data_IF_420619227150
#
_entry.id   IF_420619227150
#
_cell.length_a   1.000
_cell.length_b   1.000
_cell.length_c   1.000
_cell.angle_alpha   90.00
_cell.angle_beta   90.00
_cell.angle_gamma   90.00
#
_symmetry.space_group_name_H-M   'P 1'
#
loop_
_entity.id
_entity.type
_entity.pdbx_description
1 polymer ?
#
# COMPACT_ATOMS: atom_id res chain seq x y z
N UNK A 1 27.92 -9.01 5.87
CA UNK A 1 26.90 -8.87 5.33
C UNK A 1 25.97 -8.02 5.45
N UNK A 2 25.54 -6.79 4.36
CA UNK A 2 24.91 -5.37 4.37
C UNK A 2 23.37 -5.92 3.68
N UNK A 3 23.31 -6.88 4.01
CA UNK A 3 21.56 -6.94 3.22
C UNK A 3 21.48 -7.27 1.77
N UNK A 4 20.53 -7.72 1.34
CA UNK A 4 19.87 -7.65 0.03
C UNK A 4 20.05 -6.68 -0.98
N UNK A 5 20.37 -6.42 -2.38
CA UNK A 5 20.97 -5.42 -3.08
C UNK A 5 19.47 -4.84 -3.71
N UNK A 6 19.48 -4.09 -4.34
CA UNK A 6 18.42 -3.61 -5.61
C UNK A 6 18.13 -4.84 -6.05
N UNK A 7 18.81 -5.70 -6.72
CA UNK A 7 18.48 -6.57 -7.82
C UNK A 7 17.88 -7.72 -6.85
N UNK A 8 18.24 -8.09 -5.71
CA UNK A 8 17.55 -9.08 -5.12
C UNK A 8 15.83 -8.67 -4.72
N UNK A 9 15.94 -7.22 -4.24
CA UNK A 9 14.75 -7.06 -3.78
C UNK A 9 13.67 -6.87 -5.38
N UNK A 10 14.12 -6.83 -6.27
CA UNK A 10 13.37 -6.87 -7.55
C UNK A 10 13.09 -8.15 -7.91
N UNK A 11 14.37 -9.53 -7.15
CA UNK A 11 13.75 -10.93 -8.15
C UNK A 11 13.04 -10.96 -6.77
N UNK A 12 13.11 -11.02 -5.69
CA UNK A 12 11.84 -11.06 -4.66
C UNK A 12 10.21 -10.77 -4.89
N UNK A 13 9.98 -8.97 -5.70
CA UNK A 13 8.70 -8.41 -6.13
C UNK A 13 8.87 -10.11 -7.13
N UNK A 14 9.36 -9.81 -8.42
CA UNK A 14 8.99 -10.84 -9.43
C UNK A 14 8.80 -12.34 -8.63
N UNK A 15 9.33 -13.01 -8.16
CA UNK A 15 8.65 -13.74 -7.34
C UNK A 15 7.47 -14.23 -6.51
N UNK A 16 7.26 -13.09 -5.84
CA UNK A 16 6.06 -13.06 -4.85
C UNK A 16 4.89 -12.67 -6.19
N UNK A 17 4.99 -11.46 -7.28
CA UNK A 17 4.08 -11.42 -8.26
C UNK A 17 3.79 -12.73 -9.32
N UNK A 18 5.09 -13.39 -9.35
CA UNK A 18 4.33 -14.74 -9.77
C UNK A 18 3.32 -15.81 -9.56
N UNK A 19 4.10 -15.46 -8.14
CA UNK A 19 2.88 -16.65 -7.17
C UNK A 19 1.53 -16.25 -7.56
N UNK A 20 1.57 -15.09 -7.56
CA UNK A 20 0.35 -14.53 -7.72
C UNK A 20 -0.66 -14.65 -9.23
N UNK A 21 0.42 -14.65 -10.18
CA UNK A 21 0.06 -14.58 -11.91
C UNK A 21 -0.55 -16.17 -11.85
N UNK A 22 0.04 -17.07 -10.97
CA UNK A 22 0.03 -18.51 -11.44
C UNK A 22 -1.65 -18.69 -11.15
N UNK A 23 -2.72 -17.63 -10.67
CA UNK A 23 -4.08 -17.74 -11.27
C UNK A 23 -4.42 -17.00 -11.70
N UNK A 24 -3.50 -16.70 -13.03
CA UNK A 24 -4.16 -15.42 -14.18
C UNK A 24 -3.88 -15.63 -15.70
N UNK A 25 -4.53 -16.56 -16.36
CA UNK A 25 -4.42 -16.96 -17.39
C UNK A 25 -5.49 -16.10 -18.97
N UNK A 26 -5.76 -15.14 -18.39
CA UNK A 26 -6.47 -14.48 -19.06
C UNK A 26 -6.28 -13.15 -18.60
N UNK A 27 -6.55 -12.03 -19.28
CA UNK A 27 -6.74 -10.07 -19.05
C UNK A 27 -8.09 -10.59 -17.93
N UNK A 28 -9.57 -11.02 -17.87
CA UNK A 28 -10.63 -11.22 -17.39
C UNK A 28 -9.88 -11.49 -16.21
N UNK A 29 -9.42 -12.30 -16.05
CA UNK A 29 -9.43 -13.25 -14.90
C UNK A 29 -9.21 -12.43 -13.71
N UNK A 30 -9.89 -12.59 -12.67
CA UNK A 30 -9.81 -11.67 -11.22
C UNK A 30 -8.24 -12.03 -10.42
N UNK A 31 -8.04 -11.29 -9.37
CA UNK A 31 -6.97 -11.55 -8.80
C UNK A 31 -7.61 -12.13 -7.21
N UNK A 32 -8.04 -13.21 -7.67
CA UNK A 32 -8.98 -13.63 -6.46
C UNK A 32 -8.29 -15.36 -6.07
N UNK A 33 -7.81 -15.37 -4.49
CA UNK A 33 -7.16 -16.52 -4.77
C UNK A 33 -7.80 -17.71 -3.86
N UNK A 34 -7.46 -19.30 -3.81
CA UNK A 34 -8.01 -19.84 -3.32
C UNK A 34 -8.24 -19.76 -1.99
N UNK A 35 -9.55 -20.17 -0.97
CA UNK A 35 -9.45 -20.05 0.46
C UNK A 35 -8.73 -21.61 1.24
N UNK A 36 -7.38 -20.66 2.29
CA UNK A 36 -6.94 -22.11 2.40
C UNK A 36 -7.64 -22.54 3.79
N UNK A 37 -8.57 -22.26 4.27
CA UNK A 37 -9.08 -22.41 5.45
C UNK A 37 -10.56 -22.07 4.96
N UNK A 38 -11.68 -22.81 5.34
CA UNK A 38 -13.35 -22.44 5.34
C UNK A 38 -13.87 -21.33 6.40
N UNK A 39 -13.28 -20.86 7.37
CA UNK A 39 -13.57 -19.64 7.98
C UNK A 39 -13.01 -18.65 7.82
N UNK A 40 -11.80 -18.48 6.85
CA UNK A 40 -11.06 -17.43 6.69
C UNK A 40 -12.27 -16.19 5.77
N UNK A 41 -11.66 -15.08 5.66
CA UNK A 41 -11.91 -14.07 4.79
C UNK A 41 -11.60 -14.73 3.01
N UNK A 42 -12.87 -14.46 2.73
CA UNK A 42 -14.12 -13.57 2.45
C UNK A 42 -15.09 -14.73 3.31
N UNK A 43 -15.71 -14.38 4.35
CA UNK A 43 -16.32 -15.13 5.29
C UNK A 43 -17.60 -15.52 4.46
N UNK A 44 -18.34 -14.46 3.36
CA UNK A 44 -19.42 -14.94 3.29
C UNK A 44 -19.33 -14.33 1.70
N UNK A 45 -20.49 -14.61 1.07
CA UNK A 45 -20.19 -13.98 -0.71
C UNK A 45 -20.45 -12.46 -1.09
N UNK A 46 -20.94 -12.15 -0.14
CA UNK A 46 -21.17 -10.40 -0.01
C UNK A 46 -19.72 -9.78 0.00
N UNK A 47 -19.00 -10.67 0.89
CA UNK A 47 -17.25 -9.73 0.61
C UNK A 47 -16.40 -10.29 -0.21
N UNK A 48 -16.81 -11.08 -1.15
CA UNK A 48 -15.85 -11.42 -2.35
C UNK A 48 -15.54 -10.22 -3.35
N UNK A 49 -16.60 -9.38 -3.71
CA UNK A 49 -15.93 -8.70 -4.74
C UNK A 49 -14.30 -7.26 -3.95
N UNK A 50 -14.92 -7.10 -2.38
CA UNK A 50 -14.20 -6.40 -1.95
C UNK A 50 -12.37 -7.66 -2.07
N UNK A 51 -13.16 -8.82 -1.55
CA UNK A 51 -11.83 -9.66 -1.81
C UNK A 51 -11.17 -9.62 -3.09
N UNK A 52 -11.77 -9.82 -4.63
CA UNK A 52 -11.33 -9.68 -5.45
C UNK A 52 -10.56 -7.84 -5.71
N UNK A 53 -10.96 -7.31 -5.23
CA UNK A 53 -10.63 -5.58 -5.50
C UNK A 53 -9.13 -5.52 -4.44
N UNK A 54 -9.19 -6.08 -3.21
CA UNK A 54 -7.90 -6.25 -2.92
C UNK A 54 -6.91 -6.98 -2.97
N UNK A 55 -7.30 -8.36 -3.74
CA UNK A 55 -6.20 -8.99 -4.53
C UNK A 55 -5.32 -8.17 -5.43
N UNK A 56 -6.67 -7.20 -6.60
CA UNK A 56 -5.72 -6.14 -7.36
C UNK A 56 -5.40 -5.56 -6.72
N UNK A 57 -5.56 -4.38 -5.70
CA UNK A 57 -4.41 -3.81 -5.28
C UNK A 57 -3.45 -3.96 -4.86
N UNK A 58 -3.24 -4.97 -3.69
CA UNK A 58 -2.34 -5.43 -3.28
C UNK A 58 -1.13 -5.56 -4.19
N UNK A 59 -1.88 -6.38 -5.04
CA UNK A 59 -0.70 -7.16 -5.75
C UNK A 59 -0.14 -6.00 -7.22
N UNK A 60 -0.74 -5.04 -7.71
CA UNK A 60 -0.38 -4.01 -7.83
C UNK A 60 0.68 -2.93 -7.34
N UNK A 61 0.16 -3.10 -6.13
CA UNK A 61 1.44 -2.57 -5.06
C UNK A 61 2.95 -3.14 -5.29
N UNK A 62 2.93 -4.24 -5.46
CA UNK A 62 4.09 -5.23 -5.85
C UNK A 62 4.82 -4.67 -7.30
N UNK A 63 3.60 -4.98 -8.20
CA UNK A 63 3.67 -4.74 -9.68
C UNK A 63 3.79 -3.55 -10.26
N UNK A 64 3.73 -2.24 -9.74
CA UNK A 64 3.59 -1.02 -9.99
C UNK A 64 5.54 -0.27 -9.96
N UNK A 65 6.41 -0.53 -9.11
CA UNK A 65 8.02 -0.02 -9.34
C UNK A 65 8.77 -1.18 -10.19
N UNK A 66 7.93 -2.76 -10.52
CA UNK A 66 8.29 -3.30 -11.25
C UNK A 66 8.39 -2.93 -12.86
N UNK A 67 7.12 -2.69 -13.20
CA UNK A 67 6.70 -2.22 -14.40
C UNK A 67 6.98 -0.78 -14.32
N UNK A 68 7.52 0.37 -13.20
CA UNK A 68 8.50 1.42 -13.82
C UNK A 68 9.55 1.07 -14.58
N UNK A 69 10.71 0.26 -13.99
CA UNK A 69 11.55 -0.17 -14.22
C UNK A 69 11.23 -0.86 -15.42
N UNK A 70 10.80 -2.06 -15.65
CA UNK A 70 10.21 -2.98 -16.97
C UNK A 70 8.82 -2.75 -17.53
N UNK A 71 8.57 -2.12 -18.17
CA UNK A 71 6.80 -2.05 -18.53
C UNK A 71 6.79 -3.36 -19.15
N UNK A 72 7.70 -3.74 -20.03
CA UNK A 72 7.34 -4.83 -20.69
C UNK A 72 7.42 -6.18 -19.86
N UNK A 73 7.54 -6.20 -18.78
CA UNK A 73 7.14 -7.32 -17.64
C UNK A 73 6.55 -8.48 -17.82
N UNK A 74 6.55 -9.60 -18.81
CA UNK A 74 5.37 -10.54 -18.31
C UNK A 74 5.65 -11.70 -17.88
N UNK A 75 4.49 -12.16 -17.53
CA UNK A 75 4.54 -13.71 -16.49
C UNK A 75 3.20 -14.29 -16.89
N UNK A 76 3.33 -15.88 -17.15
CA UNK A 76 2.77 -16.92 -17.36
C UNK A 76 2.19 -16.10 -19.00
N UNK A 77 3.13 -15.55 -20.06
CA UNK A 77 2.53 -15.20 -20.96
C UNK A 77 1.62 -13.85 -21.37
N UNK A 78 1.29 -13.47 -20.19
CA UNK A 78 0.73 -12.34 -19.75
C UNK A 78 1.29 -11.28 -19.37
N UNK A 79 1.22 -9.85 -20.26
CA UNK A 79 1.61 -8.67 -20.09
C UNK A 79 1.16 -7.51 -18.91
N UNK A 80 2.19 -7.77 -17.94
CA UNK A 80 1.59 -7.42 -16.60
C UNK A 80 1.20 -6.23 -16.43
N UNK A 81 1.43 -5.23 -17.33
CA UNK A 81 1.05 -3.86 -17.60
C UNK A 81 -0.80 -4.03 -18.29
N UNK A 82 -0.22 -4.68 -19.17
CA UNK A 82 -2.05 -5.03 -19.71
C UNK A 82 -2.77 -5.42 -18.99
N UNK A 83 -2.45 -6.43 -18.06
CA UNK A 83 -3.82 -7.06 -17.19
C UNK A 83 -4.03 -6.36 -15.99
N UNK A 84 -3.12 -5.24 -15.50
CA UNK A 84 -3.42 -4.12 -14.80
C UNK A 84 -4.42 -3.05 -15.21
N UNK A 85 -4.00 -2.83 -16.22
CA UNK A 85 -4.89 -2.05 -17.20
C UNK A 85 -6.18 -2.18 -17.48
N UNK A 86 -6.16 -3.46 -17.96
CA UNK A 86 -7.62 -4.08 -18.33
C UNK A 86 -8.65 -3.82 -16.95
N UNK A 87 -7.47 -4.01 -16.03
CA UNK A 87 -8.57 -4.42 -14.71
C UNK A 87 -8.91 -3.04 -14.16
N UNK A 88 -8.47 -2.11 -14.11
CA UNK A 88 -7.99 -0.56 -13.46
C UNK A 88 -9.75 -0.03 -14.26
N UNK A 89 -9.73 -0.82 -15.99
CA UNK A 89 -10.66 0.04 -16.76
C UNK A 89 -12.06 -0.45 -16.44
N UNK A 90 -11.91 -1.67 -15.99
CA UNK A 90 -12.84 -2.82 -15.68
C UNK A 90 -13.58 -2.44 -14.78
N UNK A 91 -12.91 -2.35 -13.19
CA UNK A 91 -13.35 -1.58 -12.18
C UNK A 91 -14.26 0.27 -12.29
N UNK A 92 -14.10 0.42 -13.03
CA UNK A 92 -15.37 1.50 -13.33
C UNK A 92 -16.10 1.45 -14.42
N UNK A 93 -16.80 0.02 -15.24
CA UNK A 93 -17.23 -0.46 -16.41
C UNK A 93 -18.15 -0.75 -16.02
N UNK A 94 -19.75 -0.17 -16.11
CA UNK A 94 -20.66 -0.65 -15.30
C UNK A 94 -21.35 -2.19 -15.95
N UNK A 95 -20.53 -2.69 -17.29
CA UNK A 95 -21.00 -3.94 -17.90
C UNK A 95 -19.63 -4.72 -17.73
N UNK A 96 -18.80 -4.02 -16.51
CA UNK A 96 -17.91 -5.60 -16.20
C UNK A 96 -18.63 -6.41 -14.91
N UNK A 97 -17.88 -7.13 -14.86
CA UNK A 97 -18.51 -8.61 -13.67
C UNK A 97 -17.44 -7.92 -12.32
N UNK A 98 -16.16 -6.84 -12.94
CA UNK A 98 -15.57 -6.19 -11.78
C UNK A 98 -15.91 -4.81 -11.80
N UNK A 99 -17.22 -4.68 -11.91
CA UNK A 99 -17.61 -3.06 -11.68
C UNK A 99 -17.75 -2.38 -10.36
N UNK A 100 -17.27 -1.66 -9.66
CA UNK A 100 -17.51 -0.67 -8.49
C UNK A 100 -18.63 -0.08 -8.47
N UNK A 101 -19.53 0.11 -8.18
CA UNK A 101 -20.55 0.90 -8.42
C UNK A 101 -19.93 1.91 -7.36
N UNK A 102 -20.29 3.42 -7.64
CA UNK A 102 -19.92 4.37 -6.69
C UNK A 102 -20.64 4.57 -5.66
N UNK A 103 -20.07 5.18 -4.79
CA UNK A 103 -20.69 5.04 -3.44
C UNK A 103 -21.75 5.54 -2.86
N UNK A 104 -22.35 4.64 -1.84
CA UNK A 104 -23.64 5.01 -1.15
C UNK A 104 -24.19 4.80 0.16
N UNK A 105 -22.63 4.59 0.72
CA UNK A 105 -23.07 4.55 2.13
C UNK A 105 -21.65 5.02 3.08
N UNK A 106 -21.94 4.57 4.49
CA UNK A 106 -20.52 4.61 5.16
C UNK A 106 -19.37 4.55 4.99
N UNK A 107 -18.49 4.20 5.74
CA UNK A 107 -16.78 4.24 5.88
C UNK A 107 -16.69 2.52 4.89
N UNK A 108 -16.21 1.74 3.77
CA UNK A 108 -15.67 0.43 3.31
C UNK A 108 -14.52 0.52 3.23
N UNK A 109 -14.01 -1.10 3.12
CA UNK A 109 -12.44 -1.09 2.66
C UNK A 109 -12.25 -1.02 0.90
N UNK A 110 -13.36 -0.49 -0.04
CA UNK A 110 -13.09 -0.78 -1.07
C UNK A 110 -12.19 1.22 -1.06
N UNK A 111 -12.50 1.64 -0.11
CA UNK A 111 -11.65 3.24 -0.02
C UNK A 111 -10.51 3.14 -0.17
N UNK A 112 -10.13 1.97 0.88
CA UNK A 112 -8.56 1.92 1.38
C UNK A 112 -7.88 0.86 0.19
N UNK A 113 -8.91 0.28 -1.06
CA UNK A 113 -8.14 -0.41 -1.88
C UNK A 113 -8.20 0.82 -3.07
N UNK A 114 -8.92 1.56 -3.23
CA UNK A 114 -9.08 2.59 -4.44
C UNK A 114 -7.71 3.72 -4.02
N UNK A 115 -7.56 4.27 -2.86
CA UNK A 115 -6.18 4.70 -2.13
C UNK A 115 -5.23 3.87 -2.66
N UNK A 116 -4.91 2.70 -2.44
CA UNK A 116 -3.55 1.86 -2.81
C UNK A 116 -3.22 1.75 -4.30
N UNK A 117 -4.64 1.70 -4.83
CA UNK A 117 -4.77 1.64 -6.63
C UNK A 117 -3.67 3.39 -6.99
N UNK A 118 -4.29 4.36 -6.48
CA UNK A 118 -3.50 5.75 -6.39
C UNK A 118 -2.17 5.82 -6.63
N UNK A 119 -1.67 5.31 -5.47
CA UNK A 119 -0.11 5.18 -4.95
C UNK A 119 0.34 4.40 -6.66
N UNK A 120 -0.08 3.43 -6.68
CA UNK A 120 0.55 2.46 -7.51
C UNK A 120 0.54 2.60 -9.48
N UNK A 121 -1.00 3.37 -9.34
CA UNK A 121 -1.02 4.43 -10.33
C UNK A 121 0.10 5.69 -10.57
N UNK A 122 0.35 6.42 -9.43
CA UNK A 122 0.92 7.60 -9.17
C UNK A 122 2.29 6.95 -9.51
N UNK A 123 3.08 5.34 -8.93
CA UNK A 123 4.18 5.28 -8.94
C UNK A 123 4.72 4.80 -10.25
N UNK A 124 3.67 4.15 -11.29
CA UNK A 124 3.87 3.50 -12.73
C UNK A 124 3.32 4.48 -13.48
N UNK A 125 2.92 6.00 -13.12
CA UNK A 125 2.24 6.41 -14.20
C UNK A 125 2.02 6.68 -15.51
N UNK A 126 3.34 6.43 -16.30
CA UNK A 126 3.48 6.35 -17.81
C UNK A 126 3.08 4.98 -18.37
N UNK A 127 2.79 3.79 -17.48
CA UNK A 127 2.60 2.59 -17.90
C UNK A 127 1.05 2.11 -17.92
N UNK A 128 0.67 3.00 -16.17
CA UNK A 128 -0.55 2.45 -16.12
C UNK A 128 -1.84 3.32 -16.29
N UNK A 129 -1.55 4.64 -15.41
CA UNK A 129 -2.58 5.65 -16.26
C UNK A 129 -2.60 6.38 -17.63
N UNK A 130 -1.13 6.93 -18.07
CA UNK A 130 -1.43 7.66 -19.09
C UNK A 130 -1.73 6.94 -20.55
N UNK A 131 -1.67 5.76 -20.34
CA UNK A 131 -2.23 4.65 -22.26
C UNK A 131 -3.64 4.89 -22.13
N UNK A 132 -4.21 5.28 -20.60
CA UNK A 132 -5.41 4.80 -20.65
C UNK A 132 -6.50 6.02 -21.45
N UNK A 133 -7.55 5.90 -22.38
CA UNK A 133 -8.12 7.45 -22.99
C UNK A 133 -9.04 8.08 -22.20
N UNK A 134 -8.93 9.18 -22.51
CA UNK A 134 -9.94 10.44 -21.83
C UNK A 134 -10.98 9.69 -20.84
N UNK A 135 -12.04 8.96 -21.74
CA UNK A 135 -13.07 8.26 -21.26
C UNK A 135 -13.01 7.12 -20.49
N UNK A 136 -11.66 6.50 -20.54
CA UNK A 136 -11.76 5.84 -19.54
C UNK A 136 -10.90 5.94 -18.21
N UNK A 137 -10.10 7.24 -18.27
CA UNK A 137 -9.44 8.38 -17.22
C UNK A 137 -10.69 9.02 -16.29
N UNK A 138 -11.26 9.55 -17.02
CA UNK A 138 -12.69 10.45 -16.06
C UNK A 138 -13.47 8.50 -15.79
N UNK A 139 -14.17 8.12 -16.70
CA UNK A 139 -14.94 6.95 -15.80
C UNK A 139 -14.13 6.44 -14.53
N UNK A 140 -13.02 6.19 -14.76
CA UNK A 140 -12.65 5.72 -12.93
C UNK A 140 -12.27 6.59 -12.12
N UNK A 141 -11.59 8.04 -13.02
CA UNK A 141 -11.60 9.26 -11.77
C UNK A 141 -12.66 9.51 -10.94
N UNK A 142 -14.12 9.31 -12.12
CA UNK A 142 -15.55 9.51 -10.89
C UNK A 142 -15.94 8.32 -10.23
N UNK A 143 -15.12 7.37 -10.16
CA UNK A 143 -15.53 6.00 -9.54
C UNK A 143 -14.65 6.46 -7.96
N UNK A 144 -13.48 6.77 -7.96
CA UNK A 144 -12.47 6.58 -7.08
C UNK A 144 -13.05 8.29 -6.47
N UNK A 145 -13.07 9.11 -7.31
CA UNK A 145 -13.68 10.48 -6.23
C UNK A 145 -14.98 10.67 -5.53
N UNK A 146 -15.48 9.56 -5.80
CA UNK A 146 -17.20 9.53 -5.10
C UNK A 146 -16.64 8.50 -3.68
N UNK A 147 -15.53 7.96 -4.19
CA UNK A 147 -15.12 7.38 -2.32
C UNK A 147 -14.02 8.08 -1.70
N UNK A 148 -13.29 8.96 -2.43
CA UNK A 148 -11.93 10.00 -2.13
C UNK A 148 -12.81 11.23 -1.54
N UNK A 149 -13.84 11.52 -1.50
CA UNK A 149 -14.67 12.52 -1.08
C UNK A 149 -15.75 12.12 0.14
N UNK A 150 -15.71 10.70 0.51
CA UNK A 150 -16.82 9.96 0.66
C UNK A 150 -16.36 10.31 2.72
N UNK A 151 -17.41 9.54 3.63
CA UNK A 151 -16.51 9.49 5.14
C UNK A 151 -15.67 8.44 5.12
N UNK A 152 -14.88 8.64 5.99
CA UNK A 152 -14.29 7.56 6.41
C UNK A 152 -13.99 7.33 8.04
N UNK A 153 -13.14 6.45 8.21
CA UNK A 153 -12.86 5.86 9.94
C UNK A 153 -11.27 7.47 10.20
N UNK A 154 -12.15 7.52 11.44
CA UNK A 154 -11.23 8.47 12.14
C UNK A 154 -9.97 7.85 12.16
N UNK A 155 -8.95 7.43 11.72
CA UNK A 155 -7.67 6.65 12.34
C UNK A 155 -6.59 6.57 10.62
N UNK A 156 -6.07 6.03 10.66
CA UNK A 156 -5.03 5.66 9.05
C UNK A 156 -5.42 5.48 7.82
N UNK A 157 -7.58 5.26 8.00
CA UNK A 157 -7.98 5.18 6.84
C UNK A 157 -7.78 6.70 6.12
N UNK A 158 -7.75 7.63 6.82
CA UNK A 158 -7.93 8.90 5.94
C UNK A 158 -6.91 9.01 4.86
N UNK A 159 -5.71 8.45 5.56
CA UNK A 159 -4.69 8.59 4.27
C UNK A 159 -5.17 8.21 2.31
N UNK A 160 -6.61 7.09 2.86
CA UNK A 160 -6.30 6.36 1.39
C UNK A 160 -7.84 7.80 0.91
N UNK A 161 -8.29 8.68 1.61
CA UNK A 161 -9.32 9.24 1.18
C UNK A 161 -7.88 10.80 0.37
N UNK A 162 -6.63 10.72 1.09
CA UNK A 162 -5.34 12.10 0.93
C UNK A 162 -4.76 11.53 -0.59
N UNK A 163 -5.04 9.84 -0.40
CA UNK A 163 -4.14 9.72 -2.34
C UNK A 163 -5.28 9.61 -2.73
N UNK A 164 -6.12 9.13 -2.61
CA UNK A 164 -7.23 9.31 -4.06
C UNK A 164 -7.48 10.91 -4.47
N UNK A 165 -8.00 12.24 -3.77
CA UNK A 165 -8.06 12.80 -4.05
C UNK A 165 -6.28 13.88 -4.40
N UNK A 166 -5.37 13.45 -3.74
CA UNK A 166 -3.86 13.92 -4.46
C UNK A 166 -3.78 13.72 -6.26
N UNK A 167 -4.08 12.18 -5.56
CA UNK A 167 -3.97 11.53 -6.81
C UNK A 167 -4.91 12.15 -8.06
N UNK A 168 -6.01 12.59 -7.73
CA UNK A 168 -6.90 12.96 -8.81
C UNK A 168 -6.64 14.99 -9.12
N UNK A 169 -6.32 15.73 -8.32
CA UNK A 169 -5.91 16.74 -8.54
C UNK A 169 -4.55 16.88 -8.78
N UNK A 170 -3.53 15.89 -9.07
CA UNK A 170 -2.30 15.85 -9.79
C UNK A 170 -3.01 15.58 -10.90
N UNK A 171 -3.43 14.99 -11.23
CA UNK A 171 -4.37 14.64 -12.72
C UNK A 171 -5.15 15.58 -13.37
N UNK A 172 -5.12 16.53 -12.67
CA UNK A 172 -6.27 17.75 -13.35
C UNK A 172 -7.47 17.55 -12.62
N UNK A 173 -8.25 16.69 -12.51
CA UNK A 173 -9.64 16.97 -11.88
C UNK A 173 -9.81 17.77 -10.84
N UNK A 174 -11.18 18.61 -10.54
CA UNK A 174 -11.23 18.86 -9.21
C UNK A 174 -11.50 18.35 -8.20
N UNK A 175 -11.63 18.44 -7.08
CA UNK A 175 -12.29 17.68 -5.77
C UNK A 175 -12.06 18.68 -4.62
N UNK A 176 -12.29 17.63 -3.63
CA UNK A 176 -12.54 18.68 -2.43
C UNK A 176 -11.39 19.42 -1.39
N UNK A 177 -10.75 20.24 -1.82
CA UNK A 177 -9.32 20.38 -1.43
C UNK A 177 -9.91 20.97 0.30
N UNK A 178 -11.03 21.55 0.75
CA UNK A 178 -11.21 21.09 2.21
C UNK A 178 -10.93 20.33 2.92
N UNK A 179 -11.68 19.22 1.90
CA UNK A 179 -11.35 17.93 2.59
C UNK A 179 -10.33 17.37 2.84
N UNK A 180 -9.23 17.58 1.92
CA UNK A 180 -8.40 16.50 1.66
C UNK A 180 -7.75 17.43 2.67
N UNK A 181 -7.58 18.83 2.88
CA UNK A 181 -6.73 19.58 3.77
C UNK A 181 -6.76 18.86 5.51
N UNK A 182 -8.01 19.21 5.64
CA UNK A 182 -9.20 18.76 6.93
C UNK A 182 -8.26 17.28 7.28
N UNK A 183 -8.43 16.05 6.43
CA UNK A 183 -7.83 15.19 6.71
C UNK A 183 -6.27 14.93 6.78
N UNK A 184 -5.61 15.80 6.16
CA UNK A 184 -3.81 15.98 6.44
C UNK A 184 -3.49 16.45 8.32
N UNK A 185 -4.35 17.42 8.42
CA UNK A 185 -4.34 17.97 9.64
C UNK A 185 -4.82 17.14 10.84
N UNK A 186 -5.91 16.43 10.52
CA UNK A 186 -6.30 15.61 11.21
C UNK A 186 -5.25 14.18 11.91
N UNK A 187 -4.70 13.76 10.43
CA UNK A 187 -3.85 12.70 10.53
C UNK A 187 -2.18 13.18 11.21
N UNK A 188 -1.91 14.29 11.20
CA UNK A 188 -0.78 15.21 11.86
C UNK A 188 -1.04 15.28 13.70
N UNK A 189 -2.32 15.58 13.53
CA UNK A 189 -2.58 15.91 14.89
C UNK A 189 -2.63 14.61 15.91
N UNK A 190 -2.28 13.06 15.02
CA UNK A 190 -1.74 11.95 16.04
C UNK A 190 -0.94 11.87 16.35
N UNK A 191 0.42 12.94 15.98
CA UNK A 191 1.28 12.73 16.47
C UNK A 191 1.56 13.00 17.69
N UNK A 192 3.04 11.97 18.51
CA UNK A 192 2.83 11.92 19.86
C UNK A 192 4.37 12.68 20.09
N UNK A 193 5.21 12.82 19.89
CA UNK A 193 6.61 13.20 19.80
C UNK A 193 7.39 11.70 18.87
N UNK A 194 9.00 11.95 18.94
CA UNK A 194 9.55 10.36 18.60
C UNK A 194 9.38 9.66 17.28
N UNK A 195 8.56 10.46 16.68
CA UNK A 195 8.37 9.64 15.34
C UNK A 195 6.98 8.71 15.72
N UNK A 196 6.45 8.63 17.09
CA UNK A 196 4.76 7.75 17.10
C UNK A 196 3.61 8.80 16.52
N UNK A 197 2.82 7.99 16.59
CA UNK A 197 1.75 8.63 16.10
C UNK A 197 0.13 7.22 16.73
N UNK A 198 -0.85 7.64 17.01
CA UNK A 198 -2.00 7.03 17.79
C UNK A 198 -2.80 6.89 16.71
N UNK A 199 -3.23 5.88 16.42
CA UNK A 199 -4.16 5.72 15.23
C UNK A 199 -5.50 5.01 16.17
N UNK A 200 -6.76 6.36 15.87
CA UNK A 200 -7.76 6.02 16.84
C UNK A 200 -7.70 6.17 18.44
N UNK A 201 -7.96 4.88 18.78
CA UNK A 201 -7.62 5.33 20.49
C UNK A 201 -6.30 4.07 20.75
N UNK A 202 -6.27 3.69 19.45
CA UNK A 202 -4.86 2.59 20.01
C UNK A 202 -3.28 3.67 19.55
N UNK A 203 -2.64 2.88 20.52
CA UNK A 203 -1.20 2.82 20.63
C UNK A 203 -0.46 2.12 20.34
N UNK A 204 -0.46 1.23 19.27
CA UNK A 204 0.15 0.27 19.31
C UNK A 204 1.09 -0.25 17.72
N UNK A 205 1.32 -1.52 17.79
CA UNK A 205 2.32 -2.19 16.56
C UNK A 205 1.98 -1.82 14.92
N UNK A 206 0.36 -1.85 14.77
CA UNK A 206 0.43 -1.16 13.40
C UNK A 206 0.44 0.14 13.48
N UNK A 207 -0.33 1.18 14.76
CA UNK A 207 0.08 2.30 14.15
C UNK A 207 1.14 3.15 13.93
N UNK A 208 2.22 2.40 14.54
CA UNK A 208 3.73 2.67 14.51
C UNK A 208 4.25 2.86 12.70
N UNK A 209 3.76 1.81 12.22
CA UNK A 209 4.56 1.52 11.03
C UNK A 209 3.23 2.05 10.25
N UNK A 210 1.59 2.32 9.76
CA UNK A 210 1.08 2.61 9.02
C UNK A 210 0.80 3.71 9.03
N UNK A 211 1.11 5.09 10.16
CA UNK A 211 1.88 6.32 9.80
C UNK A 211 2.74 6.64 9.12
N UNK A 212 3.80 5.62 9.66
CA UNK A 212 5.04 6.26 9.17
C UNK A 212 5.54 5.62 7.72
N UNK A 213 4.37 4.77 6.81
CA UNK A 213 4.49 4.52 5.62
C UNK A 213 4.02 5.19 4.90
N UNK A 214 2.64 5.73 5.31
CA UNK A 214 1.71 6.51 4.12
C UNK A 214 2.06 8.18 4.17
N UNK A 215 2.28 8.81 5.33
CA UNK A 215 2.81 10.03 5.67
C UNK A 215 3.67 10.27 4.62
N UNK A 216 4.92 9.57 4.82
CA UNK A 216 5.97 9.87 3.83
C UNK A 216 6.16 9.70 2.42
N UNK A 217 5.10 8.35 1.94
CA UNK A 217 4.43 8.05 0.52
C UNK A 217 4.08 9.05 -0.03
N UNK A 218 2.78 9.89 0.68
CA UNK A 218 2.37 10.87 0.67
C UNK A 218 2.98 11.96 -0.17
N UNK A 219 3.96 12.19 1.38
CA UNK A 219 4.87 13.32 1.44
C UNK A 219 6.02 13.93 -0.24
N UNK A 220 6.20 12.16 -0.58
CA UNK A 220 7.13 12.11 -1.46
C UNK A 220 6.31 12.32 -3.13
N UNK A 221 5.21 11.39 -2.97
CA UNK A 221 4.12 11.57 -4.52
C UNK A 221 3.94 12.68 -4.49
N UNK A 222 3.00 13.49 -3.70
CA UNK A 222 1.81 14.66 -4.16
C UNK A 222 2.74 15.74 -2.69
N UNK A 223 2.90 15.45 -1.45
CA UNK A 223 2.50 16.24 -0.35
C UNK A 223 3.63 17.76 -0.96
N UNK A 224 5.30 17.41 -1.44
CA UNK A 224 6.29 18.13 -1.57
C UNK A 224 5.99 19.44 -2.65
N UNK A 225 5.13 18.87 -3.15
CA UNK A 225 4.26 19.75 -4.38
C UNK A 225 2.88 20.71 -4.71
N UNK A 226 2.49 19.99 -3.99
CA UNK A 226 0.75 20.03 -3.70
C UNK A 226 0.49 20.50 -1.78
N UNK A 227 1.16 20.63 -0.86
CA UNK A 227 0.93 20.82 0.40
C UNK A 227 2.80 20.94 1.46
N UNK A 228 3.40 21.84 0.78
CA UNK A 228 5.31 21.54 1.29
C UNK A 228 5.08 21.64 2.87
N UNK A 229 4.08 22.43 3.34
CA UNK A 229 3.97 22.71 5.00
C UNK A 229 3.67 21.06 5.47
N UNK A 230 2.66 20.30 5.35
CA UNK A 230 2.55 19.26 5.67
C UNK A 230 3.46 18.57 5.12
N UNK A 231 3.82 17.80 3.92
CA UNK A 231 5.06 16.80 3.99
C UNK A 231 6.24 17.08 4.79
N UNK A 232 6.50 18.43 4.64
CA UNK A 232 7.90 18.37 5.70
C UNK A 232 7.57 18.01 7.18
N UNK A 233 6.44 18.19 7.84
CA UNK A 233 6.07 18.03 9.08
C UNK A 233 6.14 15.92 9.11
N UNK A 234 5.25 15.45 8.24
CA UNK A 234 5.62 13.98 7.37
C UNK A 234 6.73 13.62 7.66
N UNK A 235 7.79 14.35 7.11
CA UNK A 235 8.99 13.86 6.87
C UNK A 235 10.29 14.21 8.18
N UNK A 236 9.64 15.43 8.70
CA UNK A 236 10.39 15.49 9.65
C UNK A 236 10.15 14.23 11.13
N UNK A 237 9.14 13.83 11.18
CA UNK A 237 7.85 12.74 12.31
C UNK A 237 8.79 11.74 11.81
N UNK A 238 9.04 11.63 10.50
CA UNK A 238 9.93 9.82 10.17
C UNK A 238 11.25 10.16 10.61
N UNK A 239 11.62 11.44 10.44
CA UNK A 239 13.58 11.14 10.71
C UNK A 239 13.54 11.00 12.24
N UNK A 240 12.57 11.71 13.56
CA UNK A 240 12.36 11.33 14.35
C UNK A 240 12.36 9.62 14.99
N UNK A 241 11.59 9.11 14.37
CA UNK A 241 11.42 7.88 14.68
C UNK A 241 12.85 7.12 14.19
N UNK A 242 12.99 7.73 12.85
CA UNK A 242 14.46 6.24 12.76
C UNK A 242 15.19 6.49 13.91
N UNK A 243 15.87 7.39 14.03
CA UNK A 243 16.65 7.47 15.91
C UNK A 243 16.47 5.66 16.87
N UNK A 244 15.32 5.44 16.98
CA UNK A 244 14.96 4.85 18.00
C UNK A 244 14.27 3.60 17.42
N UNK A 245 13.55 3.57 16.32
CA UNK A 245 12.33 2.31 15.81
C UNK A 245 13.63 1.22 15.26
N UNK A 246 15.10 1.09 14.87
CA UNK A 246 15.51 0.11 14.75
C UNK A 246 16.17 -0.57 15.69
N UNK A 247 15.98 -0.16 17.23
CA UNK A 247 16.34 -1.19 18.32
C UNK A 247 14.85 -1.88 18.69
N UNK A 248 13.81 -1.47 18.22
CA UNK A 248 12.96 -2.75 18.39
C UNK A 248 12.94 -3.81 17.46
N UNK A 249 13.89 -3.87 16.92
CA UNK A 249 14.62 -5.61 16.19
C UNK A 249 15.46 -6.29 17.29
N UNK A 250 14.96 -7.26 16.55
CA UNK A 250 16.06 -8.57 16.95
C UNK A 250 17.49 -8.62 15.71
N UNK A 251 18.12 -9.49 16.33
CA UNK A 251 19.87 -9.11 14.98
C UNK A 251 18.93 -10.13 13.92
N UNK A 252 17.98 -10.85 14.09
CA UNK A 252 17.42 -11.88 12.88
C UNK A 252 16.49 -11.35 12.16
N UNK A 253 15.77 -9.58 12.43
CA UNK A 253 14.95 -8.80 11.96
C UNK A 253 13.21 -9.15 12.44
N UNK A 254 13.13 -9.43 13.28
CA UNK A 254 11.85 -9.92 14.38
C UNK A 254 11.41 -8.61 14.59
N UNK A 255 10.60 -8.08 14.81
CA UNK A 255 10.44 -6.67 15.54
C UNK A 255 9.75 -6.85 17.01
N UNK A 256 9.16 -6.45 17.70
CA UNK A 256 8.65 -6.68 18.93
C UNK A 256 7.10 -6.17 18.52
N UNK A 257 6.20 -6.76 18.59
CA UNK A 257 4.69 -6.81 18.19
C UNK A 257 3.79 -7.02 19.35
N UNK A 258 3.06 -5.66 19.51
CA UNK A 258 1.91 -4.94 20.65
C UNK A 258 0.85 -4.95 19.87
N UNK A 259 -0.39 -5.44 20.69
CA UNK A 259 -1.91 -5.03 19.84
C UNK A 259 -2.27 -5.91 19.16
N UNK A 260 -2.88 -4.87 18.33
CA UNK A 260 -3.80 -5.64 16.88
C UNK A 260 -2.60 -5.63 15.60
N UNK A 261 -3.11 -6.50 14.96
CA UNK A 261 -2.47 -6.77 13.64
C UNK A 261 -1.19 -7.20 13.14
N UNK A 262 -0.73 -7.78 14.32
CA UNK A 262 0.56 -8.81 14.85
C UNK A 262 1.14 -9.81 13.46
N UNK A 263 -0.17 -9.84 12.26
CA UNK A 263 0.08 -10.86 11.31
C UNK A 263 0.39 -9.63 9.87
N UNK A 264 1.08 -8.25 10.41
CA UNK A 264 1.66 -7.72 9.11
C UNK A 264 3.14 -7.51 9.34
N UNK A 265 3.74 -8.85 9.82
CA UNK A 265 5.41 -8.83 10.02
C UNK A 265 6.45 -8.41 9.37
N UNK A 266 5.94 -8.12 8.05
CA UNK A 266 6.96 -7.05 7.41
C UNK A 266 6.72 -6.33 7.05
N UNK A 267 5.21 -5.63 7.44
CA UNK A 267 5.31 -4.24 7.08
C UNK A 267 6.14 -3.44 8.22
N UNK A 268 5.85 -3.95 8.91
CA UNK A 268 7.01 -3.16 9.82
C UNK A 268 8.83 -2.46 9.60
N UNK A 269 8.66 -3.27 8.41
CA UNK A 269 10.23 -2.73 7.47
C UNK A 269 9.98 -1.19 6.68
N UNK A 270 8.63 -1.24 6.35
CA UNK A 270 8.48 0.01 5.50
C UNK A 270 8.97 1.55 5.81
N UNK A 271 8.85 1.90 7.02
CA UNK A 271 9.52 2.75 7.93
C UNK A 271 11.03 3.03 7.45
N UNK A 272 11.31 2.14 7.50
CA UNK A 272 12.79 2.08 7.58
C UNK A 272 13.49 2.45 5.74
N UNK A 273 12.64 1.29 4.83
CA UNK A 273 12.92 1.33 3.67
C UNK A 273 12.15 2.74 3.10
N UNK A 274 11.43 3.34 3.42
CA UNK A 274 10.89 5.30 2.92
C UNK A 274 11.94 6.11 4.07
N UNK A 275 12.53 5.84 4.34
CA UNK A 275 13.88 6.76 4.95
C UNK A 275 14.38 7.79 3.75
N UNK A 276 13.98 8.72 3.67
CA UNK A 276 14.99 9.76 2.60
C UNK A 276 16.46 9.49 2.84
N UNK A 277 17.62 9.21 1.72
CA UNK A 277 18.76 9.88 2.55
C UNK A 277 19.15 11.02 3.05
N UNK A 278 19.45 11.09 4.32
CA UNK A 278 19.94 12.60 4.68
C UNK A 278 21.61 12.35 5.29
N UNK A 279 21.98 12.91 4.21
CA UNK A 279 23.96 13.16 4.10
C UNK A 279 24.19 13.75 5.53
N UNK A 280 23.82 14.14 6.46
CA UNK A 280 24.22 14.14 8.12
C UNK A 280 24.85 13.09 8.77
N UNK A 281 24.65 12.16 8.02
CA UNK A 281 25.39 11.09 8.73
C UNK A 281 25.16 10.23 10.44
N UNK A 282 23.56 10.71 10.47
CA UNK A 282 23.32 9.85 11.87
C UNK A 282 22.58 8.64 11.65
N UNK A 283 22.37 8.51 10.47
CA UNK A 283 21.76 6.93 10.28
C UNK A 283 22.31 6.26 10.01
N UNK A 284 22.37 4.73 10.61
CA UNK A 284 23.02 3.54 9.97
C UNK A 284 21.81 2.66 8.81
N UNK A 285 22.31 3.21 7.31
CA UNK A 285 21.90 2.69 6.96
C UNK A 285 22.32 1.24 6.33
N UNK A 286 23.49 0.92 6.83
CA UNK A 286 23.47 -0.42 6.68
C UNK A 286 22.76 -1.01 7.94
N UNK A 287 22.35 -1.08 8.79
CA UNK A 287 21.56 -1.72 9.56
C UNK A 287 20.51 -1.68 9.41
N UNK A 288 19.84 -0.42 8.70
CA UNK A 288 18.24 -0.69 8.71
C UNK A 288 17.71 -1.36 7.05
N UNK A 289 19.04 -1.47 6.39
CA UNK A 289 19.02 -2.37 5.31
C UNK A 289 19.42 -4.09 5.59
N UNK A 290 20.01 -4.39 6.60
CA UNK A 290 19.72 -5.65 7.19
C UNK A 290 18.84 -6.15 7.58
N UNK A 291 18.28 -4.77 8.53
CA UNK A 291 16.56 -5.27 9.09
C UNK A 291 15.97 -5.77 8.15
N UNK A 292 15.50 -4.52 7.07
CA UNK A 292 14.50 -4.94 6.12
C UNK A 292 14.85 -6.27 5.37
N UNK A 293 16.32 -6.77 4.95
CA UNK A 293 16.42 -7.64 4.45
C UNK A 293 16.40 -8.91 5.10
N UNK A 294 16.61 -9.13 6.43
CA UNK A 294 16.36 -10.36 7.23
C UNK A 294 15.16 -10.48 7.65
N UNK A 295 14.07 -9.18 7.96
CA UNK A 295 12.69 -9.76 8.08
C UNK A 295 12.13 -10.59 6.55
N UNK A 296 12.04 -9.85 5.42
CA UNK A 296 11.73 -10.36 4.21
C UNK A 296 12.19 -11.65 3.93
N UNK A 297 13.55 -12.48 4.22
CA UNK A 297 14.24 -13.43 3.76
C UNK A 297 13.32 -14.85 4.90
N UNK A 298 12.80 -14.24 6.07
CA UNK A 298 11.68 -14.86 7.17
C UNK A 298 10.78 -15.68 5.83
N UNK A 299 10.17 -15.04 5.12
CA UNK A 299 8.91 -14.95 4.71
C UNK A 299 9.65 -15.76 3.36
N UNK A 300 10.47 -15.91 2.74
CA UNK A 300 11.27 -16.38 1.03
C UNK A 300 12.04 -17.81 1.32
N UNK A 301 12.47 -18.06 2.96
CA UNK A 301 12.86 -19.36 3.26
C UNK A 301 11.88 -20.38 3.19
N UNK A 302 12.02 -21.82 2.57
CA UNK A 302 11.13 -22.75 2.95
C UNK A 302 10.91 -23.01 4.34
N UNK A 303 12.02 -22.96 5.33
CA UNK A 303 11.60 -22.73 6.41
C UNK A 303 10.62 -22.15 7.33
N UNK A 304 10.22 -21.17 6.45
CA UNK A 304 9.64 -20.16 6.82
C UNK A 304 8.13 -20.64 6.96
N UNK A 305 7.79 -21.04 5.67
CA UNK A 305 6.35 -21.40 5.07
C UNK A 305 5.90 -22.57 6.78
N UNK A 306 6.85 -23.29 6.90
CA UNK A 306 6.08 -24.12 7.91
C UNK A 306 6.17 -23.50 9.20
N UNK A 307 6.56 -22.58 9.29
CA UNK A 307 6.23 -21.71 11.14
C UNK A 307 4.71 -21.10 10.54
N UNK A 308 4.84 -20.33 9.56
CA UNK A 308 3.58 -19.95 9.45
C UNK A 308 2.03 -20.46 9.12
N UNK A 309 1.98 -21.92 9.34
CA UNK A 309 1.33 -22.68 9.48
C UNK A 309 0.58 -22.73 11.47
N UNK A 310 1.43 -22.48 12.19
CA UNK A 310 0.84 -22.29 13.19
C UNK A 310 -0.22 -21.88 13.31
N UNK A 311 -1.25 -22.64 14.16
CA UNK A 311 -2.67 -22.48 14.62
C UNK A 311 -2.55 -21.59 14.93
N UNK A 312 -3.09 -19.80 14.62
CA UNK A 312 -3.82 -18.97 15.41
C UNK A 312 -4.97 -19.62 16.19
N UNK A 313 -4.42 -20.07 17.07
CA UNK A 313 -4.99 -19.97 18.04
C UNK A 313 -5.74 -18.88 18.96
N UNK A 314 -6.72 -17.94 18.32
CA UNK A 314 -7.56 -16.93 19.21
C UNK A 314 -7.93 -18.05 20.24
N UNK A 315 -7.69 -17.12 21.54
CA UNK A 315 -8.62 -17.17 22.76
C UNK A 315 -8.27 -15.41 22.95
#
# INVERSE_FOLDING_TARGET
YTGMTRQHWIQAGEYLLKGAFNYIHTLDDQMYFPKQLDKTYPRNTGEIPVAKLEGLARTLFVAAPLLKDNPELEMNGIKVADYYRYQLINISNPESRSYIPHRTGGPSQTLLELGSLAISMKAAQEVLWNPLTKKQKDSLAATMLSYGEGPTIGSNWMFFNVFILSFLKDQGYAVNESYLESNLQKLLARYRGEGWYNDAPAYDYYSAWAYQTYGPIWAEMFGKKQYPQYARQFMENQYDMVDNYPFLFSRDGRMNMWGRSICYRFAVTAPLSLYEYDKSGNVNYGWMRRIASSTLLQFLEPVSYTHLTLPTTSR
#
